data_IF_160222835827
#
_entry.id   IF_160222835827
#
_cell.length_a   1.000
_cell.length_b   1.000
_cell.length_c   1.000
_cell.angle_alpha   90.00
_cell.angle_beta   90.00
_cell.angle_gamma   90.00
#
_symmetry.space_group_name_H-M   'P 1'
#
loop_
_entity.id
_entity.type
_entity.pdbx_description
1 polymer ?
#
# COMPACT_ATOMS: atom_id res chain seq x y z
N UNK A 1 -10.15 -79.71 -14.08
CA UNK A 1 -9.55 -78.94 -13.29
C UNK A 1 -8.46 -78.37 -14.54
N UNK A 2 -7.71 -79.31 -14.92
CA UNK A 2 -6.11 -78.68 -15.26
C UNK A 2 -6.88 -77.15 -16.80
N UNK A 3 -7.30 -77.50 -17.29
CA UNK A 3 -8.23 -76.92 -18.50
C UNK A 3 -8.05 -75.40 -17.96
N UNK A 4 -9.31 -75.41 -17.29
CA UNK A 4 -9.50 -73.81 -16.37
C UNK A 4 -8.75 -73.18 -15.95
N UNK A 5 -7.42 -74.23 -15.60
CA UNK A 5 -5.85 -73.63 -14.98
C UNK A 5 -5.38 -72.80 -15.74
N UNK A 6 -5.11 -73.75 -17.59
CA UNK A 6 -4.43 -72.89 -18.36
C UNK A 6 -4.90 -72.03 -18.84
N UNK A 7 -6.66 -71.70 -19.00
CA UNK A 7 -7.33 -70.49 -19.18
C UNK A 7 -6.87 -69.16 -18.48
N UNK A 8 -6.69 -70.04 -16.82
CA UNK A 8 -6.34 -68.41 -16.39
C UNK A 8 -5.03 -68.17 -16.28
N UNK A 9 -4.06 -69.35 -16.38
CA UNK A 9 -2.57 -68.68 -16.84
C UNK A 9 -2.27 -67.66 -17.78
N UNK A 10 -2.93 -68.15 -18.99
CA UNK A 10 -3.26 -67.51 -20.88
C UNK A 10 -3.82 -66.12 -20.11
N UNK A 11 -4.58 -66.14 -19.12
CA UNK A 11 -5.15 -64.53 -18.96
C UNK A 11 -4.81 -63.29 -18.25
N UNK A 12 -3.55 -64.61 -16.95
CA UNK A 12 -2.90 -64.25 -16.63
C UNK A 12 -1.37 -63.12 -17.15
N UNK A 13 -1.35 -64.31 -18.02
CA UNK A 13 0.21 -63.81 -19.35
C UNK A 13 -0.19 -62.68 -20.16
N UNK A 14 -1.39 -62.90 -20.29
CA UNK A 14 -2.16 -61.08 -21.07
C UNK A 14 -1.90 -59.70 -20.12
N UNK A 15 -2.77 -60.29 -18.72
CA UNK A 15 -2.49 -59.64 -18.16
C UNK A 15 -1.33 -58.65 -17.72
N UNK A 16 0.00 -59.58 -17.60
CA UNK A 16 1.15 -59.02 -17.61
C UNK A 16 1.99 -58.30 -18.89
N UNK A 17 1.73 -58.73 -20.08
CA UNK A 17 1.64 -58.00 -21.30
C UNK A 17 0.99 -56.50 -20.96
N UNK A 18 0.05 -56.50 -20.96
CA UNK A 18 -1.08 -54.98 -20.41
C UNK A 18 -0.16 -54.37 -19.35
N UNK A 19 0.43 -54.98 -18.83
CA UNK A 19 1.35 -54.21 -16.98
C UNK A 19 2.92 -53.89 -17.85
N UNK A 20 3.11 -54.67 -18.69
CA UNK A 20 4.52 -54.38 -19.34
C UNK A 20 4.21 -53.23 -20.68
N UNK A 21 3.36 -53.28 -20.91
CA UNK A 21 2.75 -52.25 -22.02
C UNK A 21 2.74 -50.55 -21.51
N UNK A 22 1.79 -50.85 -20.38
CA UNK A 22 1.80 -49.57 -19.57
C UNK A 22 3.10 -49.16 -18.79
N UNK A 23 3.77 -49.85 -18.81
CA UNK A 23 5.18 -49.58 -18.28
C UNK A 23 6.17 -48.93 -19.13
N UNK A 24 6.00 -49.45 -19.90
CA UNK A 24 6.72 -48.92 -21.40
C UNK A 24 6.11 -47.67 -21.52
N UNK A 25 4.85 -47.66 -21.74
CA UNK A 25 3.95 -46.52 -22.51
C UNK A 25 4.68 -45.13 -21.41
N UNK A 26 4.33 -45.09 -19.97
CA UNK A 26 4.28 -44.17 -19.15
C UNK A 26 6.22 -44.12 -18.20
N UNK A 27 6.57 -44.53 -18.93
CA UNK A 27 8.19 -44.72 -18.16
C UNK A 27 8.47 -43.20 -17.77
N UNK A 28 8.26 -42.37 -19.50
CA UNK A 28 8.73 -40.99 -19.42
C UNK A 28 8.03 -40.21 -18.63
N UNK A 29 7.27 -40.20 -18.48
CA UNK A 29 6.35 -39.41 -17.82
C UNK A 29 4.71 -40.08 -17.25
N UNK A 30 5.38 -40.96 -15.41
CA UNK A 30 3.98 -41.47 -15.33
C UNK A 30 3.28 -40.81 -14.96
N UNK A 31 1.98 -41.61 -14.54
CA UNK A 31 0.49 -40.74 -13.69
C UNK A 31 0.55 -40.60 -12.43
N UNK A 32 1.12 -39.70 -11.78
CA UNK A 32 1.46 -39.09 -10.27
C UNK A 32 0.15 -38.87 -10.11
N UNK A 33 -0.08 -39.17 -8.66
CA UNK A 33 -1.39 -38.13 -7.70
C UNK A 33 -1.42 -37.17 -7.60
N UNK A 34 -2.18 -36.07 -7.29
CA UNK A 34 -1.76 -34.72 -7.31
C UNK A 34 -0.83 -34.98 -5.42
N UNK A 35 -0.40 -34.36 -5.82
CA UNK A 35 0.94 -33.58 -3.93
C UNK A 35 2.14 -34.62 -4.13
N UNK A 36 2.28 -35.87 -5.72
CA UNK A 36 3.39 -36.46 -5.15
C UNK A 36 4.14 -35.91 -6.02
N UNK A 37 6.17 -35.77 -5.89
CA UNK A 37 6.97 -35.20 -5.80
C UNK A 37 7.42 -36.31 -7.01
N UNK A 38 8.26 -35.64 -8.06
CA UNK A 38 7.96 -36.05 -9.48
C UNK A 38 9.41 -37.74 -9.52
N UNK A 39 10.41 -37.70 -8.65
CA UNK A 39 10.86 -39.48 -8.81
C UNK A 39 10.48 -40.21 -7.58
N UNK A 40 9.54 -39.62 -6.63
CA UNK A 40 9.16 -40.63 -5.84
C UNK A 40 7.89 -41.07 -6.10
N UNK A 41 7.33 -40.11 -6.72
CA UNK A 41 6.13 -40.74 -7.51
C UNK A 41 5.90 -41.38 -8.89
N UNK A 42 7.12 -41.58 -9.40
CA UNK A 42 7.14 -42.37 -10.22
C UNK A 42 7.77 -43.94 -10.09
N UNK A 43 8.61 -43.91 -8.83
CA UNK A 43 8.89 -45.18 -7.99
C UNK A 43 7.92 -45.54 -7.62
N UNK A 44 6.86 -45.29 -7.09
CA UNK A 44 5.89 -45.00 -5.93
C UNK A 44 4.52 -46.07 -7.15
N UNK A 45 4.55 -45.53 -8.05
CA UNK A 45 3.57 -45.93 -9.31
C UNK A 45 4.33 -47.58 -10.18
N UNK A 46 5.22 -47.24 -10.18
CA UNK A 46 6.34 -48.51 -10.74
C UNK A 46 6.09 -49.79 -9.55
N UNK A 47 6.13 -49.74 -8.46
CA UNK A 47 5.93 -50.18 -7.58
C UNK A 47 4.39 -50.52 -7.29
N UNK A 48 3.63 -49.78 -7.51
CA UNK A 48 2.11 -50.18 -7.56
C UNK A 48 1.63 -51.04 -8.79
N UNK A 49 2.45 -50.97 -10.01
CA UNK A 49 2.56 -51.50 -11.21
C UNK A 49 2.67 -53.58 -11.19
N UNK A 50 4.15 -53.11 -9.81
CA UNK A 50 4.04 -54.52 -9.66
C UNK A 50 3.69 -55.17 -8.49
N UNK A 51 3.27 -54.37 -8.01
CA UNK A 51 2.33 -54.94 -6.68
C UNK A 51 1.06 -55.80 -7.15
N UNK A 52 0.80 -55.21 -7.96
CA UNK A 52 -0.42 -55.81 -8.66
C UNK A 52 -0.35 -57.32 -9.68
N UNK A 53 0.87 -57.00 -10.14
CA UNK A 53 1.08 -57.95 -10.65
C UNK A 53 1.55 -59.76 -9.75
N UNK A 54 2.45 -58.87 -8.57
CA UNK A 54 2.64 -59.49 -7.60
C UNK A 54 2.17 -60.43 -6.29
N UNK A 55 0.91 -59.47 -6.17
CA UNK A 55 -0.35 -60.14 -5.58
C UNK A 55 -0.80 -61.54 -6.20
N UNK A 56 -1.30 -61.14 -7.91
CA UNK A 56 -1.81 -62.12 -8.37
C UNK A 56 -0.66 -63.70 -8.71
N UNK A 57 0.29 -63.09 -8.79
CA UNK A 57 1.15 -64.15 -8.73
C UNK A 57 1.76 -64.83 -7.46
N UNK A 58 1.72 -64.59 -6.24
CA UNK A 58 1.40 -64.80 -5.00
C UNK A 58 -0.15 -65.94 -5.17
N UNK A 59 -0.79 -65.40 -5.44
CA UNK A 59 -2.44 -66.09 -5.24
C UNK A 59 -2.20 -67.22 -6.26
N UNK A 60 -1.23 -67.82 -7.12
CA UNK A 60 -1.20 -69.04 -8.12
C UNK A 60 -0.57 -69.62 -7.21
N UNK A 61 1.08 -69.18 -6.83
CA UNK A 61 1.49 -69.80 -5.80
C UNK A 61 0.80 -70.54 -4.75
N UNK A 62 0.42 -69.92 -4.17
CA UNK A 62 -0.88 -70.44 -2.88
C UNK A 62 -1.54 -71.83 -3.20
N UNK A 63 -1.67 -71.97 -4.63
CA UNK A 63 -2.65 -73.16 -4.59
C UNK A 63 -1.69 -74.27 -4.86
N UNK A 64 -2.11 -75.47 -4.38
CA UNK A 64 -1.24 -76.79 -4.52
C UNK A 64 -1.15 -77.43 -5.70
N UNK A 65 -1.22 -76.85 -6.60
CA UNK A 65 -1.00 -77.54 -8.19
C UNK A 65 0.38 -77.03 -8.66
N UNK A 66 1.09 -77.73 -9.10
CA UNK A 66 2.44 -77.42 -9.51
C UNK A 66 2.47 -76.94 -10.90
N UNK A 67 2.27 -75.55 -11.19
CA UNK A 67 2.35 -74.44 -11.70
C UNK A 67 3.06 -74.16 -12.45
N UNK A 68 4.48 -74.84 -12.44
CA UNK A 68 6.21 -75.10 -12.60
C UNK A 68 6.23 -76.23 -13.72
N UNK A 69 5.19 -77.17 -13.61
CA UNK A 69 5.33 -78.00 -14.59
C UNK A 69 4.66 -77.79 -15.92
N UNK A 70 3.98 -76.89 -16.09
CA UNK A 70 3.21 -76.51 -17.34
C UNK A 70 4.29 -75.82 -18.50
N UNK A 71 3.88 -75.59 -19.57
CA UNK A 71 4.39 -74.42 -20.60
C UNK A 71 4.52 -72.93 -20.38
N UNK A 72 2.39 -72.99 -20.07
CA UNK A 72 2.15 -71.65 -19.33
C UNK A 72 2.65 -71.01 -18.54
N UNK A 73 2.40 -72.00 -17.36
CA UNK A 73 3.33 -71.32 -15.79
C UNK A 73 4.69 -70.86 -16.04
N UNK A 74 5.61 -71.46 -16.99
CA UNK A 74 6.94 -71.37 -17.31
C UNK A 74 6.97 -70.03 -17.51
N UNK A 75 6.32 -69.80 -18.91
CA UNK A 75 5.92 -67.95 -19.66
C UNK A 75 5.22 -67.33 -18.69
N UNK A 76 4.53 -67.80 -17.93
CA UNK A 76 4.41 -66.41 -17.00
C UNK A 76 5.36 -65.91 -16.27
N UNK A 77 6.02 -67.11 -15.59
CA UNK A 77 7.28 -67.01 -14.31
C UNK A 77 8.65 -66.44 -15.51
N UNK A 78 8.36 -66.44 -16.59
CA UNK A 78 9.69 -65.64 -17.27
C UNK A 78 9.34 -64.31 -17.01
N UNK A 79 8.05 -63.89 -18.35
CA UNK A 79 7.36 -62.29 -17.93
C UNK A 79 7.27 -61.97 -16.28
N UNK A 80 7.52 -62.95 -15.48
CA UNK A 80 7.41 -61.63 -13.82
C UNK A 80 8.51 -61.21 -13.79
N UNK A 81 9.68 -62.16 -14.06
CA UNK A 81 10.94 -62.13 -14.05
C UNK A 81 11.10 -60.51 -14.43
N UNK A 82 11.32 -60.79 -16.14
CA UNK A 82 11.21 -59.72 -16.67
C UNK A 82 10.67 -58.52 -16.21
N UNK A 83 9.41 -58.28 -15.92
CA UNK A 83 8.85 -57.46 -15.17
C UNK A 83 9.59 -57.00 -13.96
N UNK A 84 9.66 -57.95 -13.32
CA UNK A 84 10.55 -57.34 -11.44
C UNK A 84 11.72 -56.68 -12.11
N UNK A 85 12.83 -57.33 -13.00
CA UNK A 85 13.94 -56.53 -13.35
C UNK A 85 13.83 -55.41 -13.74
N UNK A 86 12.59 -55.11 -15.14
CA UNK A 86 12.59 -53.91 -15.33
C UNK A 86 12.48 -52.83 -14.78
N UNK A 87 11.43 -53.08 -13.39
CA UNK A 87 11.03 -52.22 -12.30
C UNK A 87 12.40 -52.01 -11.37
N UNK A 88 12.68 -52.84 -11.04
CA UNK A 88 14.13 -52.59 -10.23
C UNK A 88 15.44 -51.48 -10.94
N UNK A 89 15.21 -51.89 -12.13
CA UNK A 89 16.54 -51.30 -13.12
C UNK A 89 15.93 -49.68 -12.95
N UNK A 90 14.72 -49.39 -12.65
CA UNK A 90 13.78 -48.18 -13.42
C UNK A 90 14.01 -47.68 -11.69
N UNK A 91 13.56 -48.30 -10.84
CA UNK A 91 14.01 -47.84 -9.56
C UNK A 91 15.01 -47.39 -9.52
N UNK A 92 16.04 -48.38 -9.40
CA UNK A 92 17.29 -48.06 -8.99
C UNK A 92 18.02 -46.79 -9.93
N UNK A 93 17.66 -46.81 -11.05
CA UNK A 93 17.81 -45.69 -12.06
C UNK A 93 17.69 -44.35 -11.76
N UNK A 94 16.43 -44.00 -11.20
CA UNK A 94 15.92 -43.04 -10.80
C UNK A 94 16.37 -42.46 -9.57
N UNK A 95 16.55 -43.21 -8.73
CA UNK A 95 17.02 -43.15 -7.37
C UNK A 95 18.43 -42.73 -7.31
N UNK A 96 19.40 -43.16 -8.21
CA UNK A 96 20.55 -42.86 -8.10
C UNK A 96 20.58 -41.32 -9.05
N UNK A 97 19.95 -41.17 -9.94
CA UNK A 97 20.34 -39.83 -10.80
C UNK A 97 19.53 -38.66 -9.85
N UNK A 98 18.42 -39.03 -9.03
CA UNK A 98 18.38 -37.86 -7.70
C UNK A 98 19.40 -37.97 -6.72
N UNK A 99 19.65 -38.85 -6.54
CA UNK A 99 21.03 -38.98 -5.36
C UNK A 99 22.03 -38.09 -5.69
N UNK A 100 22.86 -38.26 -7.08
CA UNK A 100 23.87 -37.45 -7.58
C UNK A 100 22.82 -35.81 -7.83
N UNK A 101 22.13 -35.64 -8.12
CA UNK A 101 21.68 -34.36 -8.32
C UNK A 101 20.83 -33.75 -7.10
N UNK A 102 20.43 -34.31 -6.17
CA UNK A 102 20.32 -33.91 -4.76
C UNK A 102 21.30 -32.84 -4.14
N UNK A 103 22.65 -33.29 -4.00
CA UNK A 103 23.62 -32.66 -3.39
C UNK A 103 23.65 -31.29 -3.74
N UNK A 104 23.77 -31.08 -4.89
CA UNK A 104 24.24 -30.49 -5.99
C UNK A 104 22.89 -28.87 -5.46
N UNK A 105 21.54 -29.45 -5.97
CA UNK A 105 20.46 -29.08 -5.63
C UNK A 105 20.46 -28.06 -4.83
N UNK A 106 20.70 -28.74 -3.04
CA UNK A 106 20.86 -28.32 -2.05
C UNK A 106 22.08 -27.52 -1.79
N UNK A 107 23.33 -27.47 -1.97
CA UNK A 107 24.16 -26.30 -1.95
C UNK A 107 23.79 -25.39 -2.79
N UNK A 108 23.58 -25.42 -4.25
CA UNK A 108 23.41 -24.55 -4.62
C UNK A 108 22.14 -23.14 -4.72
N UNK A 109 21.04 -23.78 -3.71
CA UNK A 109 20.06 -23.15 -3.77
C UNK A 109 20.38 -22.34 -2.05
N UNK A 110 20.87 -22.94 -1.50
CA UNK A 110 20.90 -22.96 0.08
C UNK A 110 21.99 -21.54 -0.18
N UNK A 111 22.64 -21.31 -0.88
CA UNK A 111 24.11 -20.74 -0.58
C UNK A 111 23.68 -19.22 -1.43
N UNK A 112 22.47 -19.35 -2.19
CA UNK A 112 21.80 -17.97 -2.97
C UNK A 112 21.15 -17.34 -1.52
N UNK A 113 21.23 -16.10 -1.85
CA UNK A 113 20.73 -14.98 -1.00
C UNK A 113 18.85 -14.70 -0.43
N UNK A 114 18.51 -14.65 0.43
CA UNK A 114 17.30 -14.61 0.49
C UNK A 114 16.46 -13.96 0.30
N UNK A 115 17.17 -12.84 -0.03
CA UNK A 115 15.81 -11.89 -1.00
C UNK A 115 16.50 -11.56 -2.23
N UNK A 116 15.19 -11.20 -3.34
CA UNK A 116 15.79 -11.19 -4.67
C UNK A 116 14.97 -9.93 -4.73
N UNK A 117 15.87 -9.19 -5.98
CA UNK A 117 15.14 -7.70 -6.87
C UNK A 117 14.02 -8.68 -7.72
N UNK A 118 13.03 -8.37 -8.12
CA UNK A 118 11.83 -9.31 -8.44
C UNK A 118 12.06 -7.69 -10.24
N UNK A 119 11.94 -8.44 -11.04
CA UNK A 119 11.45 -7.33 -12.63
C UNK A 119 12.61 -6.20 -12.49
N UNK A 120 12.25 -5.13 -13.65
CA UNK A 120 12.36 -4.00 -14.03
C UNK A 120 12.11 -2.74 -13.04
N UNK A 121 11.09 -3.45 -11.98
CA UNK A 121 10.44 -2.53 -10.83
C UNK A 121 10.84 -2.66 -9.60
N UNK A 122 12.22 -3.70 -9.39
CA UNK A 122 12.47 -3.87 -8.27
C UNK A 122 12.08 -4.04 -7.24
N UNK A 123 11.09 -4.47 -7.17
CA UNK A 123 10.14 -5.25 -5.89
C UNK A 123 11.48 -6.47 -5.11
N UNK A 124 11.34 -6.42 -3.87
CA UNK A 124 12.35 -7.40 -3.20
C UNK A 124 10.86 -8.63 -3.03
N UNK A 125 11.24 -9.73 -3.00
CA UNK A 125 10.68 -10.70 -2.92
C UNK A 125 11.57 -11.99 -1.93
N UNK A 126 11.26 -12.85 -1.35
CA UNK A 126 12.00 -13.51 -0.87
C UNK A 126 12.53 -15.00 -2.00
N UNK A 127 13.70 -15.20 -2.04
CA UNK A 127 14.22 -16.07 -2.62
C UNK A 127 14.15 -17.27 -2.31
N UNK A 128 13.08 -18.04 -2.08
CA UNK A 128 13.32 -19.67 -1.71
C UNK A 128 12.83 -20.30 -2.96
N UNK A 129 13.58 -21.11 -3.55
CA UNK A 129 13.24 -22.33 -4.66
C UNK A 129 12.62 -23.42 -4.78
N UNK A 130 11.71 -23.63 -5.42
CA UNK A 130 10.29 -24.63 -5.63
C UNK A 130 11.45 -25.55 -5.78
N UNK A 131 12.49 -25.80 -6.25
CA UNK A 131 13.51 -26.87 -6.19
C UNK A 131 13.75 -27.41 -4.57
N UNK A 132 13.61 -26.57 -3.79
CA UNK A 132 14.06 -27.05 -2.45
C UNK A 132 12.95 -27.41 -1.68
N UNK A 133 11.76 -26.85 -1.79
CA UNK A 133 10.36 -27.66 -1.18
C UNK A 133 10.33 -29.06 -2.21
N UNK A 134 10.68 -29.19 -2.90
CA UNK A 134 10.48 -30.41 -4.05
C UNK A 134 11.19 -31.42 -3.59
N UNK A 135 12.81 -31.10 -3.32
CA UNK A 135 13.86 -31.97 -3.27
C UNK A 135 13.02 -32.29 -1.24
N UNK A 136 12.86 -31.37 0.09
CA UNK A 136 12.54 -32.25 0.95
C UNK A 136 11.05 -33.07 0.63
N UNK A 137 10.45 -33.02 -0.02
CA UNK A 137 9.08 -33.68 -0.38
C UNK A 137 9.67 -34.88 -0.88
N UNK A 138 10.86 -35.45 -1.54
CA UNK A 138 11.21 -36.46 -2.29
C UNK A 138 12.23 -37.33 -1.16
N UNK A 139 12.95 -36.58 -0.65
CA UNK A 139 13.43 -37.14 0.66
C UNK A 139 12.32 -37.97 1.55
N UNK A 140 11.46 -37.23 1.94
CA UNK A 140 10.87 -37.87 3.10
C UNK A 140 9.70 -39.19 2.34
N UNK A 141 9.63 -39.10 0.79
CA UNK A 141 8.94 -39.86 0.15
C UNK A 141 9.86 -41.37 -0.02
N UNK A 142 11.16 -41.02 -0.19
CA UNK A 142 12.15 -42.37 -0.47
C UNK A 142 12.54 -42.53 1.20
N UNK A 143 12.42 -42.34 1.79
CA UNK A 143 12.93 -42.72 3.48
C UNK A 143 11.71 -43.21 3.61
N UNK A 144 10.53 -43.25 3.69
CA UNK A 144 9.30 -44.10 4.02
C UNK A 144 9.06 -45.53 3.03
N UNK A 145 9.73 -45.33 1.96
CA UNK A 145 10.38 -46.34 1.09
C UNK A 145 11.30 -47.10 1.04
N UNK A 146 12.20 -47.20 2.08
CA UNK A 146 13.59 -47.34 2.93
C UNK A 146 14.54 -47.16 1.76
N UNK A 147 14.86 -46.41 1.30
CA UNK A 147 15.82 -45.74 0.60
C UNK A 147 17.49 -45.39 1.38
N UNK A 148 17.81 -45.84 1.13
CA UNK A 148 19.31 -44.86 2.05
C UNK A 148 19.14 -43.42 1.09
N UNK A 149 19.12 -42.42 2.34
CA UNK A 149 19.29 -41.19 1.37
C UNK A 149 20.45 -40.44 1.63
N UNK A 150 20.97 -39.76 0.84
CA UNK A 150 22.14 -39.10 0.86
C UNK A 150 22.38 -37.83 2.23
N UNK A 151 23.12 -37.78 3.20
CA UNK A 151 23.25 -36.83 4.46
C UNK A 151 22.71 -36.05 4.10
N UNK A 152 23.26 -34.59 3.42
CA UNK A 152 23.23 -33.33 2.67
C UNK A 152 21.02 -33.63 2.42
N UNK A 153 21.14 -34.29 1.68
CA UNK A 153 19.38 -33.96 1.27
C UNK A 153 18.29 -34.33 2.74
N UNK A 154 19.06 -35.60 3.50
CA UNK A 154 18.76 -35.96 5.35
C UNK A 154 17.81 -34.51 5.38
N UNK A 155 19.39 -33.93 5.98
CA UNK A 155 19.63 -32.89 6.57
C UNK A 155 18.53 -31.59 6.30
N UNK A 156 18.56 -31.51 4.77
CA UNK A 156 17.80 -30.58 4.63
C UNK A 156 16.37 -30.57 4.87
N UNK A 157 16.07 -32.50 4.26
CA UNK A 157 14.59 -32.35 5.07
C UNK A 157 14.22 -32.18 6.09
N UNK A 158 15.06 -32.45 7.25
CA UNK A 158 14.60 -32.84 8.93
C UNK A 158 15.01 -30.67 8.70
N UNK A 159 15.06 -29.82 8.36
CA UNK A 159 15.04 -28.11 8.50
C UNK A 159 13.79 -27.74 7.98
N UNK A 160 13.03 -28.50 7.56
CA UNK A 160 11.64 -28.38 6.14
C UNK A 160 11.06 -27.42 7.33
N UNK A 161 10.66 -27.48 8.20
CA UNK A 161 9.95 -26.48 9.37
C UNK A 161 10.81 -25.29 9.58
N UNK A 162 11.46 -25.35 9.61
CA UNK A 162 12.51 -24.19 10.11
C UNK A 162 12.17 -22.93 8.43
N UNK A 163 13.01 -23.64 7.67
CA UNK A 163 12.56 -22.90 6.16
C UNK A 163 11.51 -22.42 6.37
N UNK A 164 10.15 -23.04 6.72
CA UNK A 164 8.86 -22.45 6.12
C UNK A 164 8.35 -21.26 7.17
N UNK A 165 8.97 -21.61 8.42
CA UNK A 165 8.75 -20.13 9.74
C UNK A 165 9.85 -19.19 8.66
N UNK A 166 10.89 -19.20 8.13
CA UNK A 166 11.89 -18.47 8.10
C UNK A 166 11.05 -17.80 6.86
N UNK A 167 10.92 -18.37 5.77
CA UNK A 167 10.34 -17.70 4.36
C UNK A 167 8.82 -17.39 5.23
N UNK A 168 7.85 -17.74 5.67
CA UNK A 168 6.66 -16.97 6.03
C UNK A 168 7.05 -15.81 6.86
N UNK A 169 7.97 -15.94 7.80
CA UNK A 169 8.50 -14.39 9.05
C UNK A 169 8.77 -13.39 7.51
N UNK A 170 9.75 -14.02 6.75
CA UNK A 170 10.02 -12.39 5.75
C UNK A 170 9.01 -12.51 4.76
N UNK A 171 7.94 -12.84 4.08
CA UNK A 171 7.03 -13.41 3.50
C UNK A 171 6.06 -11.61 3.98
N UNK A 172 5.70 -12.60 5.66
CA UNK A 172 5.31 -10.70 6.40
C UNK A 172 5.81 -9.49 6.57
N UNK A 173 6.85 -9.95 7.02
CA UNK A 173 7.93 -8.63 7.14
C UNK A 173 7.94 -8.05 5.50
N UNK A 174 8.33 -8.45 4.32
CA UNK A 174 8.26 -7.78 3.08
C UNK A 174 6.72 -6.70 3.26
N UNK A 175 5.66 -8.18 3.23
CA UNK A 175 4.10 -7.33 3.06
C UNK A 175 4.17 -5.63 3.67
N UNK A 176 4.44 -6.11 5.48
CA UNK A 176 4.52 -4.72 6.54
C UNK A 176 5.09 -3.50 5.96
N UNK A 177 6.45 -4.03 4.98
CA UNK A 177 6.94 -3.12 4.31
C UNK A 177 6.27 -2.41 3.16
N UNK A 178 6.10 -3.13 2.41
CA UNK A 178 5.31 -2.29 1.53
C UNK A 178 4.12 -2.00 1.39
N UNK A 179 3.40 -2.38 3.01
CA UNK A 179 2.20 -1.65 3.31
C UNK A 179 2.39 0.34 3.56
N UNK A 180 3.71 0.25 4.55
CA UNK A 180 4.28 1.19 5.39
C UNK A 180 4.25 2.09 3.98
N UNK A 181 4.95 2.03 2.94
CA UNK A 181 5.90 2.15 1.66
C UNK A 181 4.74 2.61 0.63
N UNK A 182 3.31 1.95 1.09
CA UNK A 182 1.91 2.16 0.09
C UNK A 182 1.10 3.62 0.82
N UNK A 183 1.33 3.88 2.08
CA UNK A 183 1.05 4.86 3.07
C UNK A 183 0.97 6.20 2.66
N UNK A 184 2.66 6.72 1.73
CA UNK A 184 3.01 7.73 1.76
C UNK A 184 2.95 8.41 0.58
N UNK A 185 2.53 9.67 0.61
CA UNK A 185 2.37 10.56 -0.43
C UNK A 185 3.66 11.07 -0.95
N UNK A 186 3.19 11.18 -2.39
CA UNK A 186 4.70 11.93 -3.04
C UNK A 186 5.60 13.03 -2.47
N UNK A 187 4.89 13.92 -1.31
CA UNK A 187 5.66 14.81 -0.67
C UNK A 187 6.23 14.28 0.62
N UNK A 188 5.17 13.63 1.35
CA UNK A 188 5.87 12.60 2.47
C UNK A 188 6.66 11.50 1.99
N UNK A 189 7.28 11.11 0.88
CA UNK A 189 7.95 10.02 0.37
C UNK A 189 9.54 10.97 -0.01
N UNK A 190 9.71 12.27 -0.41
CA UNK A 190 10.60 12.84 -0.79
C UNK A 190 10.94 13.50 0.58
N UNK A 191 10.01 14.11 1.91
CA UNK A 191 10.24 14.31 3.50
C UNK A 191 10.96 13.13 3.61
N UNK A 192 10.82 12.25 3.90
CA UNK A 192 11.52 10.58 4.74
C UNK A 192 12.36 9.93 3.81
N UNK A 193 13.01 10.40 2.68
CA UNK A 193 13.90 10.16 1.91
C UNK A 193 15.08 9.00 2.36
N UNK A 194 15.95 10.58 3.69
CA UNK A 194 16.72 9.76 4.49
C UNK A 194 16.53 8.52 5.65
N UNK A 195 15.72 8.74 5.65
CA UNK A 195 14.76 7.42 6.68
C UNK A 195 14.73 6.29 5.46
N UNK A 196 14.09 6.66 4.70
CA UNK A 196 14.18 4.90 3.64
C UNK A 196 14.82 4.58 3.17
N UNK A 197 15.97 5.28 2.87
CA UNK A 197 17.68 4.97 2.98
C UNK A 197 18.16 3.96 4.01
N UNK A 198 17.84 4.37 5.63
CA UNK A 198 17.98 4.23 6.56
C UNK A 198 17.40 2.33 6.16
N UNK A 199 16.28 2.25 5.87
CA UNK A 199 15.37 1.53 5.62
C UNK A 199 15.52 0.01 4.87
N UNK A 200 16.29 0.52 3.88
CA UNK A 200 16.96 0.09 3.02
C UNK A 200 18.30 -0.62 3.24
N UNK A 201 18.93 0.18 4.03
CA UNK A 201 20.22 -0.43 4.40
C UNK A 201 20.08 -1.64 5.49
N UNK A 202 18.97 -1.56 5.73
CA UNK A 202 18.57 -2.56 7.15
C UNK A 202 18.38 -3.47 6.15
N UNK A 203 17.90 -3.56 5.26
CA UNK A 203 17.25 -4.64 4.34
C UNK A 203 18.68 -5.48 3.24
N UNK A 204 19.46 -4.53 3.37
CA UNK A 204 20.57 -5.24 2.56
C UNK A 204 21.39 -6.36 2.94
N UNK A 205 21.68 -6.68 4.49
CA UNK A 205 22.24 -8.00 4.43
C UNK A 205 20.99 -9.34 4.17
N UNK A 206 20.27 -8.90 3.65
CA UNK A 206 19.21 -9.94 3.11
C UNK A 206 19.34 -10.33 1.45
N UNK A 207 20.53 -9.36 0.95
CA UNK A 207 21.11 -9.60 -0.13
C UNK A 207 22.35 -10.40 -0.43
N UNK A 208 22.86 -10.08 0.33
CA UNK A 208 24.59 -10.45 0.66
C UNK A 208 25.08 -9.71 2.65
N UNK A 209 25.25 -10.81 2.71
CA UNK A 209 25.84 -12.15 2.96
C UNK A 209 25.17 -13.15 3.46
N UNK A 210 23.47 -12.91 4.08
CA UNK A 210 22.78 -13.89 4.70
C UNK A 210 21.81 -14.73 3.56
N UNK A 211 22.82 -16.06 3.86
CA UNK A 211 22.03 -17.09 3.13
C UNK A 211 21.07 -18.20 3.94
N UNK A 212 20.08 -19.76 3.26
CA UNK A 212 19.52 -20.46 4.15
C UNK A 212 20.33 -21.01 5.14
N UNK A 213 21.56 -20.93 4.91
CA UNK A 213 22.25 -21.49 6.09
C UNK A 213 22.53 -20.58 7.15
N UNK A 214 22.61 -19.25 7.70
CA UNK A 214 22.59 -18.66 8.56
C UNK A 214 21.60 -18.42 9.45
N UNK A 215 22.59 -18.83 10.53
CA UNK A 215 21.96 -19.05 12.06
C UNK A 215 20.48 -17.70 12.51
N UNK A 216 21.21 -16.80 11.51
CA UNK A 216 20.93 -15.01 12.48
C UNK A 216 19.56 -14.80 11.49
N UNK A 217 18.59 -15.63 10.88
CA UNK A 217 17.61 -14.95 9.80
C UNK A 217 16.47 -14.47 10.84
N UNK A 218 16.46 -15.30 11.97
CA UNK A 218 15.26 -14.63 13.48
C UNK A 218 15.93 -13.30 13.93
N UNK A 219 16.74 -13.32 14.11
CA UNK A 219 17.20 -11.56 14.40
C UNK A 219 17.26 -10.61 13.44
N UNK A 220 17.41 -11.00 12.35
CA UNK A 220 17.68 -9.97 11.16
C UNK A 220 16.22 -9.19 10.63
N UNK A 221 15.11 -10.92 11.03
CA UNK A 221 13.65 -10.67 10.51
C UNK A 221 13.07 -9.61 11.90
N UNK A 222 13.50 -10.15 13.20
CA UNK A 222 13.34 -9.05 14.42
C UNK A 222 13.54 -7.80 14.37
N UNK A 223 15.15 -7.39 13.32
CA UNK A 223 16.10 -6.74 13.39
C UNK A 223 15.06 -5.31 12.40
N UNK A 224 14.45 -5.44 11.26
CA UNK A 224 13.68 -5.22 10.22
C UNK A 224 12.09 -4.89 10.78
N UNK A 225 11.07 -5.88 11.20
CA UNK A 225 10.29 -5.36 11.98
C UNK A 225 10.38 -4.36 12.91
N UNK A 226 11.59 -4.35 13.64
CA UNK A 226 12.08 -3.25 14.77
C UNK A 226 11.92 -2.17 13.99
N UNK A 227 12.37 -1.66 12.70
CA UNK A 227 13.18 -0.60 12.21
C UNK A 227 11.83 -0.25 11.24
N UNK A 228 10.94 -1.39 10.54
CA UNK A 228 9.66 -1.20 10.20
C UNK A 228 8.93 -0.24 11.20
N UNK A 229 8.56 -1.06 11.88
CA UNK A 229 7.49 -0.30 13.08
C UNK A 229 8.34 1.27 13.86
N UNK A 230 9.00 1.44 13.84
CA UNK A 230 10.04 2.35 14.16
C UNK A 230 9.78 3.72 13.21
N UNK A 231 9.66 3.44 11.93
CA UNK A 231 9.31 4.13 10.57
C UNK A 231 7.93 4.32 10.17
N UNK A 232 7.19 3.02 10.59
CA UNK A 232 5.24 3.34 10.71
C UNK A 232 4.76 4.31 12.03
N UNK A 233 5.55 4.16 12.87
CA UNK A 233 4.93 5.31 13.95
C UNK A 233 5.67 6.99 13.49
N UNK A 234 6.63 7.12 12.75
CA UNK A 234 6.86 8.02 12.16
C UNK A 234 5.84 9.08 11.09
N UNK A 235 5.72 7.74 10.53
CA UNK A 235 4.65 7.80 9.09
C UNK A 235 3.04 8.24 9.96
N UNK A 236 2.84 7.11 10.81
CA UNK A 236 1.41 7.73 11.64
C UNK A 236 1.54 9.21 12.16
N UNK A 237 3.01 9.49 12.85
CA UNK A 237 2.90 10.93 13.46
C UNK A 237 2.69 12.29 12.75
N UNK A 238 3.54 11.85 11.38
CA UNK A 238 4.01 12.74 9.67
C UNK A 238 2.21 13.03 9.78
N UNK A 239 1.82 11.88 9.44
CA UNK A 239 -0.09 12.06 8.83
C UNK A 239 -0.66 12.49 9.82
N UNK A 240 -1.08 12.57 11.27
CA UNK A 240 -1.88 12.90 12.08
C UNK A 240 -1.39 14.25 11.72
N UNK A 241 -0.57 14.47 11.85
CA UNK A 241 -0.12 16.18 11.85
C UNK A 241 -0.57 16.50 10.84
N UNK A 242 -0.54 15.84 9.65
CA UNK A 242 -0.65 16.15 8.19
C UNK A 242 -2.46 16.73 8.32
N UNK A 243 -3.18 15.61 8.65
CA UNK A 243 -4.60 15.63 9.20
C UNK A 243 -5.51 17.11 9.51
N UNK A 244 -4.77 17.02 10.92
CA UNK A 244 -4.70 18.10 11.59
C UNK A 244 -4.30 19.53 10.61
N UNK A 245 -3.65 19.53 9.75
CA UNK A 245 -3.19 21.43 9.23
C UNK A 245 -4.50 21.44 7.78
N UNK A 246 -5.12 20.28 7.49
CA UNK A 246 -5.27 19.52 6.56
C UNK A 246 -6.72 20.40 6.70
N UNK A 247 -7.37 20.14 8.26
CA UNK A 247 -8.08 20.52 8.77
C UNK A 247 -8.54 22.28 9.24
N UNK A 248 -7.18 23.04 8.90
CA UNK A 248 -7.01 24.28 9.41
C UNK A 248 -7.04 24.48 8.03
N UNK A 249 -6.79 24.23 7.07
CA UNK A 249 -6.53 24.79 5.56
C UNK A 249 -8.17 25.05 5.36
N UNK A 250 -8.99 23.75 4.86
CA UNK A 250 -10.59 23.50 4.60
C UNK A 250 -11.34 24.54 5.63
N UNK A 251 -10.93 24.93 7.01
CA UNK A 251 -11.71 25.60 7.72
C UNK A 251 -11.46 26.84 6.93
N UNK A 252 -10.17 27.50 6.69
CA UNK A 252 -9.68 28.64 5.90
C UNK A 252 -10.65 28.55 4.61
N UNK A 253 -10.51 27.57 4.23
CA UNK A 253 -10.97 27.31 2.18
C UNK A 253 -12.47 27.87 2.40
N UNK A 254 -13.23 27.21 3.85
CA UNK A 254 -14.66 27.39 3.46
C UNK A 254 -15.67 28.35 4.83
N UNK A 255 -14.79 28.80 5.13
CA UNK A 255 -15.27 30.41 6.35
C UNK A 255 -15.74 30.99 5.89
N UNK A 256 -17.23 31.12 6.12
CA UNK A 256 -18.64 32.37 5.81
C UNK A 256 -17.50 33.31 6.14
N UNK A 257 -17.30 34.42 5.40
CA UNK A 257 -16.84 35.58 5.50
C UNK A 257 -18.06 37.31 5.69
N UNK A 258 -18.85 36.79 4.94
CA UNK A 258 -20.26 37.33 4.57
C UNK A 258 -21.40 36.33 4.97
N UNK A 259 -22.29 38.01 6.13
CA UNK A 259 -22.97 37.29 6.78
C UNK A 259 -24.96 37.50 6.58
N UNK A 260 -25.76 37.44 6.19
CA UNK A 260 -27.08 37.73 6.24
C UNK A 260 -27.08 38.76 7.69
N UNK A 261 -27.75 39.78 7.06
CA UNK A 261 -28.17 40.91 8.16
C UNK A 261 -29.31 40.34 9.45
N UNK A 262 -29.36 40.57 10.44
CA UNK A 262 -30.53 39.78 11.37
C UNK A 262 -31.79 40.34 11.02
N UNK A 263 -32.85 39.62 10.82
CA UNK A 263 -34.35 39.58 10.58
C UNK A 263 -34.77 40.43 12.15
N UNK A 264 -34.67 41.64 12.24
CA UNK A 264 -35.26 42.31 13.04
C UNK A 264 -36.38 42.89 12.72
N UNK A 265 -37.23 43.66 13.71
CA UNK A 265 -38.42 44.32 12.90
C UNK A 265 -37.63 45.66 12.12
N UNK A 266 -36.73 46.47 12.59
CA UNK A 266 -36.15 47.78 11.82
C UNK A 266 -34.97 47.51 11.31
N UNK A 267 -35.15 47.76 9.85
CA UNK A 267 -34.22 47.56 9.04
C UNK A 267 -32.98 48.81 9.46
N UNK A 268 -32.07 48.48 9.24
CA UNK A 268 -30.98 49.02 9.74
C UNK A 268 -30.48 50.43 8.59
N UNK A 269 -29.66 51.28 8.94
CA UNK A 269 -29.44 52.04 8.32
C UNK A 269 -27.70 51.52 7.20
N UNK A 270 -27.58 52.25 6.29
CA UNK A 270 -26.51 52.09 5.62
C UNK A 270 -25.10 51.89 6.17
N UNK A 271 -24.89 52.64 7.35
CA UNK A 271 -23.96 52.62 8.07
C UNK A 271 -24.20 51.16 9.10
N UNK A 272 -25.12 51.22 9.77
CA UNK A 272 -25.49 50.17 10.68
C UNK A 272 -24.64 48.91 9.51
N UNK A 273 -25.62 48.61 8.37
CA UNK A 273 -25.21 47.16 7.45
C UNK A 273 -23.66 47.02 7.20
N UNK A 274 -23.36 48.48 6.71
CA UNK A 274 -21.48 48.43 6.88
C UNK A 274 -21.01 47.74 8.06
N UNK A 275 -20.79 48.08 8.91
CA UNK A 275 -20.48 47.81 10.46
C UNK A 275 -20.82 46.73 10.55
N UNK A 276 -21.58 45.93 10.65
CA UNK A 276 -22.38 44.63 10.76
C UNK A 276 -21.42 43.44 10.14
N UNK A 277 -21.25 44.12 8.87
CA UNK A 277 -20.19 42.78 7.87
C UNK A 277 -19.53 43.31 8.66
N UNK A 278 -18.10 44.44 8.66
CA UNK A 278 -16.94 44.44 8.53
C UNK A 278 -16.94 43.80 9.97
N UNK A 279 -17.32 44.16 11.09
CA UNK A 279 -17.40 43.55 12.14
C UNK A 279 -17.22 41.94 12.25
N UNK A 280 -18.10 41.29 11.33
CA UNK A 280 -18.09 39.82 11.58
C UNK A 280 -16.86 39.32 10.72
N UNK A 281 -16.72 40.02 9.59
CA UNK A 281 -15.42 39.91 8.92
C UNK A 281 -14.10 39.83 9.58
N UNK A 282 -14.35 40.76 10.48
CA UNK A 282 -12.35 41.11 11.29
C UNK A 282 -12.97 39.65 12.24
N UNK A 283 -14.02 39.95 12.87
CA UNK A 283 -14.01 38.33 14.06
C UNK A 283 -13.68 36.82 13.36
N UNK A 284 -14.21 36.85 11.88
CA UNK A 284 -13.71 35.51 11.53
C UNK A 284 -12.69 35.81 10.84
N UNK A 285 -11.88 36.78 10.53
CA UNK A 285 -10.50 37.37 10.10
C UNK A 285 -9.72 36.62 10.90
N UNK A 286 -9.74 37.23 12.60
CA UNK A 286 -9.37 37.07 13.83
C UNK A 286 -9.14 35.79 14.06
N UNK A 287 -10.14 34.83 14.16
CA UNK A 287 -10.19 33.74 14.62
C UNK A 287 -9.43 32.43 13.48
N UNK A 288 -9.33 32.83 11.98
CA UNK A 288 -8.43 31.86 10.82
C UNK A 288 -7.22 32.29 11.26
N UNK A 289 -6.61 33.98 11.36
CA UNK A 289 -5.67 33.64 11.97
C UNK A 289 -4.96 33.31 12.89
N UNK A 290 -5.63 32.96 14.27
CA UNK A 290 -5.16 32.37 15.18
C UNK A 290 -4.86 30.56 14.56
N UNK A 291 -6.16 30.34 14.26
CA UNK A 291 -5.83 29.09 13.79
C UNK A 291 -4.87 28.58 12.35
N UNK A 292 -4.06 29.62 11.78
CA UNK A 292 -2.99 29.66 10.69
C UNK A 292 -2.21 29.73 11.50
N UNK A 293 -1.90 30.37 13.11
CA UNK A 293 -0.57 30.29 13.42
C UNK A 293 -0.17 29.32 14.30
N UNK A 294 -0.85 28.23 14.37
CA UNK A 294 -1.44 26.95 14.59
C UNK A 294 -0.39 26.10 13.57
N UNK A 295 -0.39 26.20 12.41
CA UNK A 295 0.15 25.03 11.31
C UNK A 295 1.71 25.21 11.46
N UNK A 296 2.41 26.05 11.93
CA UNK A 296 3.94 26.98 12.31
C UNK A 296 4.60 25.79 13.45
N UNK A 297 3.55 25.54 14.62
CA UNK A 297 4.33 24.71 15.45
C UNK A 297 4.19 23.07 15.29
N UNK A 298 2.87 22.79 14.38
CA UNK A 298 2.73 21.70 14.22
C UNK A 298 3.40 20.82 12.78
N UNK A 299 3.80 22.16 12.32
CA UNK A 299 5.06 21.49 11.13
C UNK A 299 6.38 21.60 11.90
N UNK A 300 6.70 22.42 13.38
CA UNK A 300 7.78 21.71 13.71
C UNK A 300 7.61 20.71 14.52
N UNK A 301 6.90 20.17 14.56
CA UNK A 301 6.67 18.71 15.63
C UNK A 301 6.97 17.76 14.34
N UNK A 302 6.37 18.26 13.27
CA UNK A 302 7.07 17.19 11.76
C UNK A 302 8.63 17.38 11.80
N UNK A 303 9.33 18.13 11.86
CA UNK A 303 10.77 18.76 11.88
C UNK A 303 10.94 17.64 12.84
N UNK A 304 10.68 18.06 14.62
CA UNK A 304 11.78 17.29 15.46
C UNK A 304 11.21 15.67 14.92
N UNK A 305 10.19 15.24 14.74
CA UNK A 305 9.99 13.64 14.31
C UNK A 305 10.62 13.75 12.99
N UNK A 306 11.42 13.82 12.27
CA UNK A 306 11.55 13.68 11.21
C UNK A 306 13.51 14.01 10.84
N UNK A 307 13.46 15.12 11.48
CA UNK A 307 14.78 15.72 11.50
C UNK A 307 15.78 16.20 12.79
N UNK A 308 14.85 15.72 13.98
CA UNK A 308 15.47 16.38 15.21
C UNK A 308 15.71 17.35 15.29
N UNK A 309 15.05 18.50 14.96
CA UNK A 309 15.31 19.47 15.00
C UNK A 309 13.85 20.54 15.12
N UNK A 310 13.94 21.79 15.97
CA UNK A 310 12.35 22.65 15.85
C UNK A 310 12.33 23.69 15.54
N UNK A 311 13.33 23.94 14.20
CA UNK A 311 13.87 25.29 14.00
C UNK A 311 12.85 26.26 12.98
N UNK A 312 12.15 25.30 12.52
CA UNK A 312 11.08 25.51 11.58
C UNK A 312 11.59 26.00 10.21
N UNK A 313 13.58 25.52 9.88
CA UNK A 313 14.43 26.36 8.52
C UNK A 313 15.18 25.13 8.41
N UNK A 314 14.78 23.59 8.15
CA UNK A 314 15.08 22.35 8.22
C UNK A 314 15.19 22.33 6.25
N UNK A 315 16.52 22.25 6.07
CA UNK A 315 16.77 22.06 4.36
C UNK A 315 15.81 20.82 3.79
N UNK A 316 15.72 19.84 4.27
CA UNK A 316 14.81 18.57 3.93
C UNK A 316 12.81 18.90 4.37
N UNK A 317 12.54 19.81 5.45
CA UNK A 317 11.29 19.90 5.24
C UNK A 317 10.94 21.41 4.32
N UNK A 318 12.22 21.74 3.62
CA UNK A 318 11.45 22.76 2.69
C UNK A 318 10.70 22.67 1.70
N UNK A 319 10.34 21.62 0.72
CA UNK A 319 9.79 20.93 -0.17
C UNK A 319 8.29 20.96 0.63
N UNK A 320 8.47 20.57 1.89
CA UNK A 320 7.10 20.19 2.49
C UNK A 320 6.47 21.54 3.51
N UNK A 321 7.08 22.39 3.67
CA UNK A 321 7.00 23.83 3.97
C UNK A 321 6.33 24.28 2.74
N UNK A 322 6.69 24.56 1.62
CA UNK A 322 6.03 24.70 0.46
C UNK A 322 4.67 24.11 -0.10
N UNK A 323 4.91 22.63 0.04
CA UNK A 323 3.76 22.33 -0.47
C UNK A 323 2.34 22.81 0.58
N UNK A 324 2.44 22.96 1.82
CA UNK A 324 1.62 23.62 3.07
C UNK A 324 1.52 24.90 2.52
N UNK A 325 2.51 25.76 2.49
CA UNK A 325 2.34 27.21 2.23
C UNK A 325 1.34 27.44 0.76
N UNK A 326 1.59 26.17 -0.21
CA UNK A 326 0.49 26.19 -1.47
C UNK A 326 -0.78 26.20 -1.33
N UNK A 327 -1.24 25.23 -0.26
CA UNK A 327 -2.59 25.00 -0.08
C UNK A 327 -2.95 25.74 0.75
N UNK A 328 -2.16 26.83 1.77
CA UNK A 328 -2.95 27.97 2.13
C UNK A 328 -3.16 28.73 1.92
N UNK A 329 -2.42 29.21 0.20
CA UNK A 329 -2.67 30.11 -0.73
C UNK A 329 -3.97 29.60 -1.38
N UNK A 330 -4.10 28.74 -1.66
CA UNK A 330 -5.19 28.36 -2.69
C UNK A 330 -6.80 28.38 -1.48
N UNK A 331 -6.47 28.05 -0.31
CA UNK A 331 -7.26 27.70 0.39
C UNK A 331 -8.10 29.43 0.80
N UNK A 332 -6.67 30.34 0.89
CA UNK A 332 -7.31 32.13 0.84
C UNK A 332 -7.94 32.02 -0.52
N UNK A 333 -7.69 32.17 -1.41
CA UNK A 333 -8.18 32.51 -2.96
C UNK A 333 -9.53 31.94 -2.94
N UNK A 334 -9.89 30.91 -2.07
CA UNK A 334 -10.99 29.67 -2.26
C UNK A 334 -12.07 31.06 -1.49
N UNK A 335 -11.75 31.29 -0.31
CA UNK A 335 -12.25 32.00 0.44
C UNK A 335 -12.40 33.21 -0.02
N UNK A 336 -12.04 34.08 -0.21
CA UNK A 336 -12.16 35.36 -0.58
C UNK A 336 -13.03 35.06 -1.88
N UNK A 337 -13.03 34.29 -3.11
CA UNK A 337 -14.00 34.40 -4.01
C UNK A 337 -15.45 33.40 -3.67
N UNK A 338 -15.43 32.43 -2.32
CA UNK A 338 -16.48 32.47 -1.99
C UNK A 338 -17.37 33.26 -1.38
N UNK A 339 -16.39 34.32 -0.95
CA UNK A 339 -17.23 35.70 -0.09
C UNK A 339 -17.46 36.76 -1.49
N UNK A 340 -17.39 37.31 -2.38
CA UNK A 340 -17.77 37.73 -2.96
C UNK A 340 -18.69 37.23 -3.64
N UNK A 341 -18.91 36.29 -4.12
CA UNK A 341 -19.91 35.30 -4.60
C UNK A 341 -21.16 35.07 -3.89
N UNK A 342 -20.76 34.96 -2.31
CA UNK A 342 -21.97 34.92 -1.02
C UNK A 342 -21.82 36.52 -0.59
N UNK A 343 -21.75 37.48 -1.31
CA UNK A 343 -21.56 38.74 -0.89
C UNK A 343 -22.67 39.42 -2.69
N UNK A 344 -22.41 38.89 -3.54
CA UNK A 344 -23.45 39.26 -4.61
C UNK A 344 -24.73 38.47 -4.56
N UNK A 345 -24.73 36.98 -4.13
CA UNK A 345 -25.82 36.57 -3.78
C UNK A 345 -26.67 37.03 -2.27
N UNK A 346 -26.07 37.89 -1.76
CA UNK A 346 -26.62 38.75 -0.45
C UNK A 346 -27.61 39.70 -1.52
N UNK A 347 -26.90 40.20 -2.26
CA UNK A 347 -27.65 41.40 -3.35
C UNK A 347 -28.42 41.30 -4.01
N UNK A 348 -28.71 40.14 -4.96
CA UNK A 348 -29.12 39.66 -5.96
C UNK A 348 -30.43 38.72 -5.05
N UNK A 349 -30.30 37.91 -4.26
CA UNK A 349 -31.65 37.56 -3.91
C UNK A 349 -32.57 38.60 -3.39
N UNK A 350 -32.54 39.88 -3.26
CA UNK A 350 -33.36 40.98 -3.08
C UNK A 350 -33.81 41.11 -4.52
N UNK A 351 -33.08 41.34 -5.34
CA UNK A 351 -33.42 41.54 -6.97
C UNK A 351 -34.48 40.98 -7.52
N UNK A 352 -35.58 39.96 -7.20
CA UNK A 352 -36.23 38.72 -7.66
C UNK A 352 -37.86 39.48 -7.55
N UNK A 353 -38.65 39.40 -8.75
CA UNK A 353 -40.49 39.98 -8.05
C UNK A 353 -40.57 38.67 -7.09
N UNK A 354 -41.95 38.54 -6.33
CA UNK A 354 -42.20 37.40 -5.49
C UNK A 354 -42.24 36.11 -5.52
N UNK A 355 -41.76 35.50 -5.05
CA UNK A 355 -41.68 33.82 -4.85
C UNK A 355 -43.14 33.29 -5.69
N UNK A 356 -43.30 32.22 -6.89
CA UNK A 356 -44.23 31.81 -7.33
C UNK A 356 -44.95 30.69 -7.05
N UNK A 357 -44.21 30.72 -5.41
CA UNK A 357 -44.55 29.23 -5.14
C UNK A 357 -45.12 29.78 -3.04
N UNK A 358 -45.57 29.15 -2.80
CA UNK A 358 -46.76 29.43 -2.18
C UNK A 358 -46.01 29.46 -0.52
N UNK A 359 -45.63 29.99 0.04
CA UNK A 359 -44.70 30.00 1.90
C UNK A 359 -43.69 30.96 1.51
N UNK A 360 -43.08 31.09 0.91
CA UNK A 360 -41.76 31.82 0.89
C UNK A 360 -42.12 33.41 1.44
N UNK A 361 -41.53 33.72 2.77
CA UNK A 361 -41.35 34.90 2.90
C UNK A 361 -40.69 36.09 2.15
N UNK A 362 -40.69 36.96 1.60
CA UNK A 362 -39.70 37.90 1.24
C UNK A 362 -38.77 37.93 2.01
N UNK A 363 -37.50 38.25 1.41
CA UNK A 363 -36.01 38.61 2.24
C UNK A 363 -36.10 39.72 2.87
N UNK A 364 -35.60 39.99 4.22
CA UNK A 364 -35.73 41.57 4.42
C UNK A 364 -34.81 42.12 3.84
N UNK A 365 -35.11 43.37 3.24
CA UNK A 365 -34.18 44.56 2.93
C UNK A 365 -33.05 44.42 3.86
N UNK A 366 -31.86 45.18 3.14
CA UNK A 366 -30.56 45.18 3.38
C UNK A 366 -30.46 46.42 4.07
N UNK A 367 -30.58 47.78 3.98
CA UNK A 367 -30.67 48.97 4.55
C UNK A 367 -31.33 49.60 3.97
N UNK A 368 -32.18 50.49 4.97
CA UNK A 368 -32.80 51.78 4.53
C UNK A 368 -32.26 52.79 3.77
N UNK A 369 -33.51 53.71 2.86
CA UNK A 369 -32.82 54.64 2.45
C UNK A 369 -33.89 55.75 2.46
N UNK A 370 -33.73 57.15 3.12
CA UNK A 370 -35.07 58.18 3.26
C UNK A 370 -34.83 59.04 2.72
N UNK A 371 -36.03 59.52 1.34
CA UNK A 371 -35.97 60.52 0.48
C UNK A 371 -36.65 61.61 1.74
N UNK A 372 -36.24 62.48 1.61
CA UNK A 372 -37.03 64.06 1.37
C UNK A 372 -36.88 65.06 0.62
N UNK A 373 -37.96 65.96 0.75
CA UNK A 373 -38.27 66.85 -0.41
C UNK A 373 -37.55 67.95 0.77
N UNK A 374 -36.52 69.01 0.10
CA UNK A 374 -36.28 69.87 0.39
C UNK A 374 -36.17 71.14 -0.80
N UNK A 375 -37.03 71.70 -0.69
CA UNK A 375 -38.05 72.72 -2.00
C UNK A 375 -36.58 73.41 -2.65
N UNK A 376 -36.38 73.38 -3.75
CA UNK A 376 -36.76 73.19 -4.92
C UNK A 376 -36.39 71.15 -5.22
N UNK A 377 -35.89 70.95 -3.96
CA UNK A 377 -34.52 69.69 -4.46
C UNK A 377 -35.13 68.37 -3.63
N UNK A 378 -35.53 67.29 -4.79
CA UNK A 378 -35.30 65.70 -4.00
C UNK A 378 -34.18 65.52 -3.37
N UNK A 379 -34.18 65.61 -1.86
CA UNK A 379 -32.78 64.50 -1.19
C UNK A 379 -32.97 63.43 -0.47
N UNK A 380 -31.98 62.90 -0.93
CA UNK A 380 -31.85 61.21 -1.10
C UNK A 380 -30.96 60.91 0.03
N UNK A 381 -31.04 60.19 0.98
CA UNK A 381 -30.18 59.92 2.16
C UNK A 381 -30.24 58.48 2.69
N UNK A 382 -28.53 57.60 2.32
CA UNK A 382 -27.47 58.36 1.84
C UNK A 382 -27.82 58.56 -0.10
N UNK A 383 -26.60 59.29 -0.26
CA UNK A 383 -26.46 59.69 -1.46
C UNK A 383 -25.91 58.31 -2.19
N UNK A 384 -26.46 57.97 -3.70
CA UNK A 384 -26.07 56.96 -4.49
C UNK A 384 -24.63 56.89 -4.29
N UNK A 385 -23.75 58.17 -4.16
CA UNK A 385 -22.40 58.15 -4.39
C UNK A 385 -21.86 57.73 -3.42
N UNK A 386 -22.42 57.90 -2.27
CA UNK A 386 -21.86 57.24 -1.12
C UNK A 386 -22.35 55.86 -0.64
N UNK A 387 -23.75 55.10 -1.15
CA UNK A 387 -23.93 53.77 -1.32
C UNK A 387 -22.79 52.75 -2.25
N UNK A 388 -22.62 53.40 -3.44
CA UNK A 388 -21.38 53.00 -4.34
C UNK A 388 -20.25 52.90 -3.56
N UNK A 389 -20.21 54.07 -2.66
CA UNK A 389 -18.13 54.57 -1.86
C UNK A 389 -18.32 52.93 -1.24
N UNK A 390 -19.41 53.09 0.03
CA UNK A 390 -19.62 51.71 1.12
C UNK A 390 -19.52 50.63 0.32
N UNK A 391 -20.39 50.13 -0.66
CA UNK A 391 -20.38 48.85 -1.08
C UNK A 391 -19.10 48.68 -1.67
N UNK A 392 -18.46 49.48 -2.33
CA UNK A 392 -17.03 49.51 -3.10
C UNK A 392 -15.83 48.53 -1.83
N UNK A 393 -15.96 49.43 -0.93
CA UNK A 393 -15.07 49.21 -0.18
C UNK A 393 -15.07 48.01 0.81
N UNK A 394 -16.95 47.50 1.00
CA UNK A 394 -17.12 45.82 1.36
C UNK A 394 -16.02 44.67 0.55
N UNK A 395 -16.64 45.10 -0.53
CA UNK A 395 -15.97 44.40 -1.87
C UNK A 395 -14.20 44.42 -1.54
N UNK A 396 -13.42 45.26 -1.80
CA UNK A 396 -12.39 45.58 -1.10
C UNK A 396 -11.67 45.24 0.15
N UNK A 397 -12.40 45.26 1.00
CA UNK A 397 -12.17 44.87 2.38
C UNK A 397 -12.48 43.22 2.55
N UNK A 398 -13.02 42.33 2.02
CA UNK A 398 -13.51 40.66 1.31
C UNK A 398 -11.69 40.45 1.20
N UNK A 399 -11.22 40.85 0.30
CA UNK A 399 -9.40 40.78 -0.01
C UNK A 399 -8.90 41.36 0.91
N UNK A 400 -8.87 42.56 1.39
CA UNK A 400 -8.05 42.77 2.71
C UNK A 400 -8.11 41.72 4.15
N UNK A 401 -9.12 40.67 3.91
CA UNK A 401 -9.40 39.62 4.91
C UNK A 401 -8.12 38.88 4.96
N UNK A 402 -7.44 38.49 3.78
CA UNK A 402 -6.15 38.09 3.70
C UNK A 402 -4.57 38.51 4.29
N UNK A 403 -4.68 40.24 4.70
CA UNK A 403 -3.59 41.00 4.66
C UNK A 403 -3.26 40.46 6.06
N UNK A 404 -3.71 39.89 7.02
CA UNK A 404 -3.65 39.68 8.17
C UNK A 404 -2.21 38.09 8.15
N UNK A 405 -2.66 37.57 7.19
CA UNK A 405 -1.96 36.23 6.67
C UNK A 405 -0.58 36.40 6.70
N UNK A 406 0.26 36.38 7.12
CA UNK A 406 1.90 36.62 6.60
C UNK A 406 2.39 35.33 6.47
N UNK A 407 2.92 35.53 5.13
CA UNK A 407 3.80 34.40 4.44
C UNK A 407 5.18 34.12 5.24
N UNK A 408 5.65 32.95 4.68
CA UNK A 408 6.89 32.36 5.47
C UNK A 408 7.64 32.96 4.91
N UNK A 409 9.09 32.76 5.14
CA UNK A 409 10.25 32.76 4.55
C UNK A 409 10.73 31.54 3.61
N UNK A 410 11.12 31.69 2.78
CA UNK A 410 11.37 30.81 1.40
C UNK A 410 11.91 29.63 2.04
N UNK A 411 11.34 28.66 1.70
CA UNK A 411 11.72 27.08 2.69
C UNK A 411 11.91 26.83 3.70
N UNK A 412 11.22 27.75 4.38
CA UNK A 412 10.80 27.69 6.22
C UNK A 412 9.25 27.49 6.66
N UNK A 413 8.74 27.31 7.71
CA UNK A 413 7.57 27.71 8.32
C UNK A 413 7.79 28.73 9.11
N UNK A 414 8.83 29.60 9.49
CA UNK A 414 8.58 31.03 10.03
C UNK A 414 8.37 32.29 9.49
N UNK A 415 7.32 32.80 10.11
CA UNK A 415 6.84 34.48 9.88
C UNK A 415 7.72 35.17 8.88
N UNK A 416 7.72 36.00 8.03
CA UNK A 416 8.56 36.87 7.33
C UNK A 416 8.87 38.22 8.01
N UNK A 417 9.63 38.18 8.95
CA UNK A 417 9.65 39.64 9.33
C UNK A 417 9.58 40.91 8.73
N UNK A 418 8.94 41.71 8.99
CA UNK A 418 8.77 43.06 8.66
C UNK A 418 10.42 43.68 7.87
N UNK A 419 10.39 44.07 6.60
CA UNK A 419 11.47 44.62 6.36
C UNK A 419 11.57 46.27 5.57
N UNK A 420 12.40 46.95 6.65
CA UNK A 420 12.70 48.43 6.53
C UNK A 420 12.89 48.65 4.54
N UNK A 421 12.29 48.93 4.49
CA UNK A 421 12.53 49.95 2.72
C UNK A 421 13.46 51.11 2.66
N UNK A 422 13.34 51.92 3.64
CA UNK A 422 13.82 53.05 3.57
C UNK A 422 13.56 53.72 5.17
N UNK A 423 14.26 54.36 5.54
CA UNK A 423 14.38 55.14 7.18
C UNK A 423 12.94 55.58 7.16
N UNK A 424 12.48 56.29 6.49
CA UNK A 424 10.78 57.19 6.59
C UNK A 424 9.51 56.82 6.44
N UNK A 425 10.05 55.26 5.92
CA UNK A 425 8.57 54.04 5.47
C UNK A 425 8.23 52.86 6.42
N UNK A 426 7.03 53.00 6.18
CA UNK A 426 6.10 51.80 6.76
C UNK A 426 7.36 50.34 6.76
N UNK A 427 7.71 49.95 7.74
CA UNK A 427 7.68 48.60 7.37
C UNK A 427 6.81 47.35 6.78
N UNK A 428 7.63 47.15 5.28
CA UNK A 428 7.03 46.07 4.66
C UNK A 428 6.95 45.03 4.96
N UNK A 429 5.57 44.37 5.01
CA UNK A 429 5.16 43.25 5.55
C UNK A 429 4.71 42.05 4.63
N UNK A 430 5.14 40.96 3.98
CA UNK A 430 5.23 39.97 3.55
C UNK A 430 3.57 39.38 3.94
N UNK A 431 2.63 39.25 3.30
CA UNK A 431 1.27 38.68 3.30
C UNK A 431 1.11 38.22 2.21
N UNK A 432 0.18 37.08 2.12
CA UNK A 432 -0.83 36.77 0.99
C UNK A 432 -1.30 37.52 0.42
N UNK A 433 -2.30 38.66 0.75
CA UNK A 433 -2.66 39.75 0.53
C UNK A 433 -2.65 40.52 -1.08
N UNK A 434 -1.01 40.07 -1.65
CA UNK A 434 -0.81 41.04 -2.76
C UNK A 434 -0.69 39.96 -4.20
N UNK A 435 -0.44 38.35 -3.74
CA UNK A 435 -0.70 37.59 -4.77
C UNK A 435 -2.30 36.98 -5.01
N UNK A 436 -2.79 37.01 -3.92
CA UNK A 436 -4.70 36.96 -3.78
C UNK A 436 -5.16 38.55 -4.71
N UNK A 437 -4.60 39.23 -4.65
CA UNK A 437 -5.36 40.50 -4.81
C UNK A 437 -4.85 41.23 -6.34
N UNK A 438 -3.56 40.21 -6.90
CA UNK A 438 -3.38 40.08 -8.25
C UNK A 438 -3.85 39.11 -9.18
N UNK A 439 -4.69 38.21 -8.68
CA UNK A 439 -5.37 36.96 -8.96
C UNK A 439 -6.19 37.24 -9.86
N UNK A 440 -5.84 36.62 -11.41
CA UNK A 440 -7.12 37.21 -12.16
C UNK A 440 -7.97 36.12 -12.32
N UNK A 441 -8.62 35.41 -11.86
CA UNK A 441 -9.73 34.68 -11.20
C UNK A 441 -10.34 35.53 -9.99
#
# INVERSE_FOLDING_TARGET
MMSKLNDILHQFSKEMDIAVAIFEAHRAEPPLTRNQPPVAGAIKWSRSLFARVKHTMNKLLSMEVDIRGEEAGRDVHEKYMGLARMVMVFERGKFKDWAESADSIAMHHLKQPMLRRDGEAGRISVNFHNNLTQLMRETRYLDRMGFAIPEVALNVALQEDKYHQCVEALEIMLEHYYQVLSMLTPVERSLMSQKLRQLELVLGPGFSPLNWNSLGISDFVASCNKKINEFQSLVNQVQKNSSIIEKVVTGIANAKIVTEPPEDDEVMDLQEFYEHIEKHRIQVADHLVKKYRTISPLLGKVEEAVCGTNTGKSALMASYYDHWEGLIFQALNSVVLSSMTGFLNLVNKRKGKKPRCEGGKPKAPLFKVSMSLRNPEVVVQPPISEVNKLLGRLVKNLVETTKPFLRWMRGTCTEAPPQQTRDDEEPYVFTFYWDVAANPQ
#
